data_IF_703283985573
#
_entry.id   IF_703283985573
#
_cell.length_a   1.000
_cell.length_b   1.000
_cell.length_c   1.000
_cell.angle_alpha   90.00
_cell.angle_beta   90.00
_cell.angle_gamma   90.00
#
_symmetry.space_group_name_H-M   'P 1'
#
loop_
_entity.id
_entity.type
_entity.pdbx_description
1 polymer ?
#
# COMPACT_ATOMS: atom_id res chain seq x y z
N UNK A 1 -28.32 16.60 -4.70
CA UNK A 1 -28.28 16.74 -6.12
C UNK A 1 -28.26 15.69 -6.78
N UNK A 2 -29.12 15.03 -7.61
CA UNK A 2 -29.16 14.60 -8.01
C UNK A 2 -27.92 14.02 -9.38
N UNK A 3 -27.23 13.38 -8.51
CA UNK A 3 -25.87 12.96 -9.13
C UNK A 3 -26.52 12.21 -10.91
N UNK A 4 -26.26 13.23 -11.82
CA UNK A 4 -26.30 12.99 -13.20
C UNK A 4 -25.85 11.53 -13.76
N UNK A 5 -25.70 10.59 -14.56
CA UNK A 5 -25.38 9.58 -14.80
C UNK A 5 -23.44 9.84 -15.40
N UNK A 6 -23.37 10.69 -15.44
CA UNK A 6 -22.13 11.63 -16.45
C UNK A 6 -21.42 12.28 -15.28
N UNK A 7 -21.37 12.15 -14.49
CA UNK A 7 -20.86 13.03 -13.30
C UNK A 7 -19.57 12.12 -12.42
N UNK A 8 -18.10 12.41 -12.32
CA UNK A 8 -17.57 11.72 -11.98
C UNK A 8 -16.77 12.84 -10.17
N UNK A 9 -16.86 12.02 -9.17
CA UNK A 9 -15.86 12.78 -8.20
C UNK A 9 -14.42 13.03 -8.05
N UNK A 10 -13.62 13.68 -9.58
CA UNK A 10 -12.29 13.42 -9.96
C UNK A 10 -11.12 13.55 -8.47
N UNK A 11 -10.13 12.86 -9.16
CA UNK A 11 -9.21 12.95 -8.38
C UNK A 11 -8.39 12.43 -9.20
N UNK A 12 -7.39 13.06 -9.46
CA UNK A 12 -5.97 13.42 -10.02
C UNK A 12 -5.04 12.02 -9.90
N UNK A 13 -5.17 11.28 -10.17
CA UNK A 13 -3.65 9.96 -10.41
C UNK A 13 -2.40 10.27 -10.77
N UNK A 14 -2.39 11.58 -12.03
CA UNK A 14 -1.51 11.10 -12.92
C UNK A 14 -0.05 11.62 -12.42
N UNK A 15 1.00 11.18 -13.00
CA UNK A 15 2.28 11.31 -12.74
C UNK A 15 2.45 12.89 -12.50
N UNK A 16 1.88 13.58 -13.42
CA UNK A 16 1.87 15.23 -13.25
C UNK A 16 1.03 16.10 -12.29
N UNK A 17 0.30 15.62 -11.72
CA UNK A 17 -0.65 16.31 -10.72
C UNK A 17 -1.44 17.39 -11.29
N UNK A 18 -0.94 17.86 -12.49
CA UNK A 18 -1.62 18.84 -13.53
C UNK A 18 -2.64 19.78 -13.12
N UNK A 19 -3.85 18.45 -12.55
CA UNK A 19 -5.39 19.42 -12.43
C UNK A 19 -6.00 18.45 -10.66
N UNK A 20 -4.80 18.44 -10.27
CA UNK A 20 -4.89 18.52 -8.47
C UNK A 20 -6.20 19.44 -7.80
N UNK A 21 -5.66 20.83 -8.29
CA UNK A 21 -7.36 21.51 -8.31
C UNK A 21 -8.36 21.32 -8.47
N UNK A 22 -8.74 19.87 -8.95
CA UNK A 22 -9.78 19.51 -9.02
C UNK A 22 -9.94 18.07 -8.20
N UNK A 23 -8.92 18.08 -6.98
CA UNK A 23 -9.48 16.99 -6.33
C UNK A 23 -10.56 17.19 -5.19
N UNK A 24 -11.52 16.38 -5.42
CA UNK A 24 -12.46 16.36 -4.25
C UNK A 24 -13.88 16.90 -4.93
N UNK A 25 -13.30 17.14 -6.35
CA UNK A 25 -14.67 18.28 -7.02
C UNK A 25 -15.56 17.17 -7.65
N UNK A 26 -16.86 17.35 -7.70
CA UNK A 26 -18.01 16.95 -8.77
C UNK A 26 -17.61 17.70 -10.13
N UNK A 27 -17.38 16.74 -11.09
CA UNK A 27 -17.03 17.09 -12.36
C UNK A 27 -18.13 16.46 -13.17
N UNK A 28 -18.92 16.84 -14.56
CA UNK A 28 -19.26 16.39 -15.79
C UNK A 28 -17.61 15.80 -16.04
N UNK A 29 -18.01 14.42 -16.87
CA UNK A 29 -16.96 13.63 -17.10
C UNK A 29 -16.38 14.33 -18.33
N UNK A 30 -17.06 14.60 -19.15
CA UNK A 30 -16.84 15.45 -20.51
C UNK A 30 -16.61 17.17 -20.05
N UNK A 31 -15.96 17.79 -19.12
CA UNK A 31 -15.49 18.89 -18.87
C UNK A 31 -14.11 18.12 -18.70
N UNK A 32 -13.78 17.31 -17.69
CA UNK A 32 -12.44 16.59 -17.91
C UNK A 32 -11.96 16.42 -19.35
N UNK A 33 -12.73 15.49 -19.91
CA UNK A 33 -12.35 15.60 -21.33
C UNK A 33 -11.93 16.35 -22.09
N UNK A 34 -12.49 17.64 -22.16
CA UNK A 34 -12.21 19.19 -22.92
C UNK A 34 -10.94 19.73 -22.55
N UNK A 35 -10.43 19.19 -21.21
CA UNK A 35 -9.69 20.58 -20.68
C UNK A 35 -8.63 19.50 -20.99
N UNK A 36 -8.84 17.90 -20.61
CA UNK A 36 -7.66 16.87 -21.37
C UNK A 36 -7.19 17.29 -23.04
N UNK A 37 -8.12 17.53 -23.74
CA UNK A 37 -8.16 17.83 -25.24
C UNK A 37 -7.30 19.20 -25.27
N UNK A 38 -7.92 19.86 -24.68
CA UNK A 38 -6.99 21.61 -24.84
C UNK A 38 -5.57 21.38 -24.64
N UNK A 39 -5.41 20.33 -23.18
CA UNK A 39 -4.05 20.60 -23.31
C UNK A 39 -3.13 19.51 -24.00
N UNK A 40 -4.02 18.69 -24.83
CA UNK A 40 -2.92 17.58 -25.75
C UNK A 40 -3.76 17.38 -26.90
N UNK A 41 -4.25 18.19 -27.69
CA UNK A 41 -5.39 17.66 -29.17
C UNK A 41 -4.51 16.49 -29.99
N UNK A 42 -3.63 16.32 -30.10
CA UNK A 42 -2.40 15.51 -31.19
C UNK A 42 -2.57 14.22 -30.97
N UNK A 43 -2.75 13.90 -29.39
CA UNK A 43 -2.89 12.58 -28.61
C UNK A 43 -4.16 12.10 -28.46
N UNK A 44 -5.61 13.04 -29.11
CA UNK A 44 -6.86 12.69 -28.93
C UNK A 44 -7.23 12.00 -30.46
N UNK A 45 -6.52 12.64 -31.37
CA UNK A 45 -6.20 12.50 -32.71
C UNK A 45 -5.54 10.44 -32.45
N UNK A 46 -4.20 10.49 -32.51
CA UNK A 46 -3.32 9.07 -32.31
C UNK A 46 -3.96 8.02 -32.06
N UNK A 47 -4.33 8.68 -30.22
CA UNK A 47 -5.01 7.83 -29.62
C UNK A 47 -6.30 7.04 -29.52
N UNK A 48 -6.76 7.52 -30.30
CA UNK A 48 -8.32 7.64 -30.78
C UNK A 48 -9.27 7.61 -29.55
N UNK A 49 -8.64 8.95 -28.52
CA UNK A 49 -9.37 9.04 -27.72
C UNK A 49 -10.64 10.05 -28.11
N UNK A 50 -11.94 9.89 -27.41
CA UNK A 50 -13.11 10.40 -27.47
C UNK A 50 -13.11 11.82 -27.01
N UNK A 51 -13.57 13.23 -27.78
CA UNK A 51 -13.81 14.18 -27.59
C UNK A 51 -15.27 14.74 -26.66
N UNK A 52 -16.26 13.42 -26.73
CA UNK A 52 -17.37 13.66 -25.72
C UNK A 52 -17.70 12.13 -26.00
N UNK A 53 -18.04 11.86 -24.69
CA UNK A 53 -18.55 10.79 -23.57
C UNK A 53 -20.33 11.14 -23.29
N UNK A 54 -21.09 12.07 -23.48
CA UNK A 54 -22.47 11.93 -23.09
C UNK A 54 -23.01 11.62 -23.95
N UNK A 55 -23.46 11.94 -25.49
CA UNK A 55 -23.84 11.52 -26.72
C UNK A 55 -22.50 10.01 -27.25
N UNK A 56 -21.97 9.10 -26.52
CA UNK A 56 -21.34 8.56 -26.84
C UNK A 56 -22.07 7.17 -26.26
N UNK A 57 -22.58 6.20 -27.66
CA UNK A 57 -23.30 5.37 -26.89
C UNK A 57 -22.56 3.59 -27.28
N UNK A 58 -22.36 3.70 -25.64
CA UNK A 58 -21.82 2.02 -25.21
C UNK A 58 -22.34 1.52 -24.59
N UNK A 59 -22.08 -0.44 -24.38
CA UNK A 59 -23.16 -0.93 -23.75
C UNK A 59 -21.87 -1.30 -22.32
N UNK A 60 -22.53 -0.69 -21.20
CA UNK A 60 -21.55 -0.67 -19.95
C UNK A 60 -21.24 -2.27 -19.64
N UNK A 61 -22.28 -3.58 -19.95
CA UNK A 61 -21.43 -5.04 -19.70
C UNK A 61 -20.59 -5.27 -20.72
N UNK A 62 -20.43 -4.61 -21.77
CA UNK A 62 -19.26 -4.93 -22.95
C UNK A 62 -19.96 -6.12 -23.99
N UNK A 63 -21.17 -6.04 -23.66
CA UNK A 63 -21.50 -7.48 -24.18
C UNK A 63 -21.70 -7.43 -25.87
N UNK A 64 -22.32 -6.05 -25.84
CA UNK A 64 -22.44 -5.36 -27.34
C UNK A 64 -21.38 -4.20 -27.69
N UNK A 65 -21.27 -3.85 -29.29
CA UNK A 65 -20.45 -2.99 -29.66
C UNK A 65 -19.35 -2.98 -28.68
N UNK A 66 -17.95 -3.61 -28.62
CA UNK A 66 -17.01 -4.16 -27.74
C UNK A 66 -15.94 -2.85 -28.18
N UNK A 67 -15.58 -2.64 -29.21
CA UNK A 67 -14.87 -1.63 -29.62
C UNK A 67 -14.59 0.13 -29.44
N UNK A 68 -16.66 0.20 -29.25
CA UNK A 68 -16.91 1.33 -28.28
C UNK A 68 -16.84 1.35 -26.83
N UNK A 69 -16.78 0.53 -26.10
CA UNK A 69 -16.65 0.25 -24.98
C UNK A 69 -15.18 0.67 -24.56
N UNK A 70 -14.43 -0.11 -25.68
CA UNK A 70 -12.59 -0.16 -25.57
C UNK A 70 -12.61 1.66 -25.70
N UNK A 71 -13.12 1.97 -26.68
CA UNK A 71 -12.70 3.81 -26.52
C UNK A 71 -13.64 4.71 -25.04
N UNK A 72 -14.56 3.93 -24.76
CA UNK A 72 -14.89 4.71 -23.62
C UNK A 72 -14.00 4.67 -22.53
N UNK A 73 -13.31 3.65 -22.11
CA UNK A 73 -12.80 3.58 -20.80
C UNK A 73 -11.30 3.71 -21.19
N UNK A 74 -10.87 3.40 -22.38
CA UNK A 74 -9.56 3.96 -22.79
C UNK A 74 -9.86 5.58 -22.31
N UNK A 75 -10.51 6.61 -22.75
CA UNK A 75 -10.93 8.13 -22.61
C UNK A 75 -10.57 8.07 -20.85
N UNK A 76 -11.71 7.66 -20.71
CA UNK A 76 -11.61 8.07 -19.29
C UNK A 76 -10.59 7.44 -18.15
N UNK A 77 -9.56 6.30 -18.10
CA UNK A 77 -8.26 5.90 -17.93
C UNK A 77 -7.58 7.20 -18.25
N UNK A 78 -7.44 7.47 -19.36
CA UNK A 78 -7.00 8.89 -19.74
C UNK A 78 -7.07 10.18 -18.91
N UNK A 79 -7.91 10.27 -18.63
CA UNK A 79 -8.83 11.30 -17.95
C UNK A 79 -8.08 11.78 -16.74
N UNK A 80 -8.03 10.53 -16.08
CA UNK A 80 -7.97 10.45 -14.67
C UNK A 80 -6.42 10.24 -14.03
N UNK A 81 -6.12 9.68 -15.41
CA UNK A 81 -4.37 9.34 -14.92
C UNK A 81 -2.87 9.82 -15.81
N UNK A 82 -3.76 10.76 -17.21
CA UNK A 82 -2.93 10.84 -17.92
C UNK A 82 -1.61 9.90 -19.21
N UNK A 83 -2.24 8.66 -18.41
CA UNK A 83 -1.77 7.19 -18.85
C UNK A 83 -2.23 6.79 -20.24
N UNK A 84 -1.55 6.03 -21.26
CA UNK A 84 -2.42 6.15 -22.67
C UNK A 84 -2.53 4.19 -21.71
N UNK A 85 -3.94 3.44 -21.66
CA UNK A 85 -3.95 1.79 -21.59
C UNK A 85 -3.42 0.92 -22.75
N UNK A 86 -2.65 0.24 -22.43
CA UNK A 86 -2.40 -0.74 -23.81
C UNK A 86 -3.51 -1.70 -23.88
N UNK A 87 -3.73 -2.33 -25.21
CA UNK A 87 -5.17 -3.18 -25.53
C UNK A 87 -5.33 -4.43 -24.73
N UNK A 88 -4.41 -4.83 -23.89
CA UNK A 88 -4.63 -6.19 -23.22
C UNK A 88 -5.13 -5.47 -21.49
N UNK A 89 -5.14 -4.34 -21.35
CA UNK A 89 -5.47 -3.45 -20.19
C UNK A 89 -7.71 -3.11 -19.99
N UNK A 90 -7.53 -3.16 -21.52
CA UNK A 90 -8.97 -2.72 -21.79
C UNK A 90 -9.55 -4.10 -21.56
N UNK A 91 -8.81 -5.24 -22.39
CA UNK A 91 -9.47 -6.21 -22.14
C UNK A 91 -9.27 -7.05 -20.92
N UNK A 92 -8.83 -6.84 -19.99
CA UNK A 92 -8.89 -6.94 -18.51
C UNK A 92 -9.74 -6.15 -18.17
N UNK A 93 -10.27 -5.17 -18.23
CA UNK A 93 -11.43 -4.21 -17.57
C UNK A 93 -12.83 -5.27 -17.83
N UNK A 94 -12.63 -5.24 -18.99
CA UNK A 94 -13.91 -6.48 -19.97
C UNK A 94 -14.16 -7.82 -19.11
N UNK A 95 -12.97 -8.23 -18.77
CA UNK A 95 -12.80 -9.77 -18.40
C UNK A 95 -13.55 -9.68 -16.74
N UNK A 96 -13.08 -8.48 -16.02
CA UNK A 96 -13.46 -8.02 -15.00
C UNK A 96 -15.12 -7.92 -14.56
N UNK A 97 -15.23 -7.57 -15.43
CA UNK A 97 -16.91 -7.28 -15.71
C UNK A 97 -17.63 -8.84 -15.59
N UNK A 98 -17.10 -9.01 -17.22
CA UNK A 98 -17.80 -10.71 -17.29
C UNK A 98 -17.33 -11.47 -15.97
N UNK A 99 -16.40 -11.83 -15.21
CA UNK A 99 -16.82 -12.69 -14.14
C UNK A 99 -17.26 -11.84 -12.75
N UNK A 100 -17.87 -10.39 -12.69
CA UNK A 100 -18.49 -10.17 -11.82
C UNK A 100 -19.99 -11.20 -11.73
N UNK A 101 -20.48 -11.14 -10.39
CA UNK A 101 -21.83 -12.20 -10.48
C UNK A 101 -22.94 -11.48 -10.89
N UNK A 102 -24.01 -12.32 -11.53
CA UNK A 102 -25.10 -11.88 -12.52
C UNK A 102 -25.54 -11.13 -11.70
N UNK A 103 -26.48 -10.82 -10.63
CA UNK A 103 -27.44 -10.17 -9.79
C UNK A 103 -26.49 -8.48 -9.60
N UNK A 104 -24.88 -8.74 -9.39
CA UNK A 104 -24.01 -7.81 -9.39
C UNK A 104 -23.75 -6.50 -10.74
N UNK A 105 -23.92 -7.69 -11.78
CA UNK A 105 -24.19 -6.67 -13.11
C UNK A 105 -25.09 -6.03 -13.17
N UNK A 106 -26.45 -6.75 -12.78
CA UNK A 106 -27.78 -6.15 -13.35
C UNK A 106 -27.98 -4.96 -11.97
N UNK A 107 -26.99 -5.06 -11.49
CA UNK A 107 -28.15 -3.70 -10.07
C UNK A 107 -26.14 -2.76 -10.68
N UNK A 108 -25.49 -2.79 -10.29
CA UNK A 108 -24.49 -2.09 -10.38
C UNK A 108 -23.24 -1.32 -11.81
N UNK A 109 -23.50 -2.72 -12.84
CA UNK A 109 -22.64 -2.39 -13.55
C UNK A 109 -23.16 -1.21 -14.84
N UNK A 110 -23.42 -0.29 -14.15
CA UNK A 110 -23.64 0.66 -15.21
C UNK A 110 -22.85 1.64 -16.33
N UNK A 111 -22.97 3.24 -16.56
CA UNK A 111 -21.75 3.98 -17.32
C UNK A 111 -21.31 4.33 -15.98
N UNK A 112 -21.82 4.82 -15.08
CA UNK A 112 -20.93 5.57 -14.27
C UNK A 112 -19.66 4.38 -13.31
N UNK A 113 -19.93 2.80 -13.62
CA UNK A 113 -19.01 2.12 -12.75
C UNK A 113 -17.98 2.00 -14.15
N UNK A 114 -18.41 2.09 -15.39
CA UNK A 114 -17.36 1.76 -16.07
C UNK A 114 -16.27 3.27 -16.32
N UNK A 115 -17.32 4.46 -16.53
CA UNK A 115 -16.52 5.62 -16.29
C UNK A 115 -15.88 6.36 -15.79
N UNK A 116 -16.22 5.97 -13.81
CA UNK A 116 -15.73 6.83 -12.70
C UNK A 116 -15.39 5.81 -12.16
N UNK A 117 -15.30 4.25 -11.87
CA UNK A 117 -15.05 3.28 -10.92
C UNK A 117 -13.89 3.08 -11.51
N UNK A 118 -14.27 2.02 -12.50
CA UNK A 118 -13.42 1.54 -13.18
C UNK A 118 -12.15 1.94 -13.60
N UNK A 119 -12.00 3.09 -14.27
CA UNK A 119 -10.66 3.83 -14.65
C UNK A 119 -9.81 3.68 -13.13
N UNK A 120 -10.28 4.34 -12.23
CA UNK A 120 -9.47 4.59 -10.65
C UNK A 120 -8.66 3.04 -10.56
N UNK A 121 -9.74 1.94 -10.59
CA UNK A 121 -8.80 0.64 -10.21
C UNK A 121 -7.82 -0.18 -11.52
N UNK A 122 -8.37 0.42 -12.50
CA UNK A 122 -7.70 -0.05 -13.61
C UNK A 122 -6.12 0.32 -13.88
N UNK A 123 -6.16 1.90 -13.25
CA UNK A 123 -4.90 2.29 -13.13
C UNK A 123 -4.42 2.24 -11.82
N UNK A 124 -4.67 1.75 -11.35
CA UNK A 124 -4.17 1.37 -9.33
C UNK A 124 -3.71 -0.04 -9.74
N UNK A 125 -4.79 -0.42 -10.27
CA UNK A 125 -4.07 -2.25 -9.81
C UNK A 125 -3.96 -3.03 -11.39
N UNK A 126 -2.88 -3.75 -11.33
CA UNK A 126 -2.81 -4.80 -12.24
C UNK A 126 -2.99 -5.80 -12.29
N UNK A 127 -3.95 -6.30 -13.59
CA UNK A 127 -4.51 -8.00 -13.05
C UNK A 127 -4.34 -8.79 -13.92
N UNK A 128 -4.28 -10.15 -13.48
CA UNK A 128 -3.85 -11.65 -14.26
C UNK A 128 -4.34 -12.49 -13.83
N UNK A 129 -4.73 -13.06 -15.24
CA UNK A 129 -5.79 -14.46 -14.93
C UNK A 129 -5.59 -15.59 -14.05
N UNK A 130 -4.44 -16.48 -14.02
CA UNK A 130 -3.25 -17.24 -13.60
C UNK A 130 -4.42 -17.29 -11.81
N UNK A 131 -4.61 -18.51 -11.16
CA UNK A 131 -4.67 -18.93 -9.83
C UNK A 131 -4.11 -18.59 -8.88
N UNK A 132 -2.77 -19.01 -9.54
CA UNK A 132 -1.66 -18.86 -9.33
C UNK A 132 -0.78 -17.22 -8.75
N UNK A 133 -0.14 -17.32 -7.98
CA UNK A 133 0.40 -15.82 -6.75
C UNK A 133 1.17 -15.15 -7.88
N UNK A 134 1.19 -14.19 -8.75
CA UNK A 134 2.28 -13.17 -9.48
C UNK A 134 2.45 -12.02 -8.68
N UNK A 135 3.96 -11.76 -8.29
CA UNK A 135 4.32 -10.57 -7.80
C UNK A 135 3.88 -9.55 -8.69
N UNK A 136 3.96 -8.23 -7.75
CA UNK A 136 3.30 -6.89 -8.36
C UNK A 136 1.73 -6.94 -9.38
N UNK A 137 1.10 -8.03 -9.46
CA UNK A 137 -0.67 -7.93 -9.86
C UNK A 137 -1.43 -8.66 -8.97
N UNK A 138 -2.57 -8.95 -8.96
CA UNK A 138 -3.39 -9.24 -8.44
C UNK A 138 -4.48 -10.08 -9.28
N UNK A 139 -4.97 -11.22 -8.70
CA UNK A 139 -6.03 -12.38 -9.39
C UNK A 139 -7.08 -11.71 -9.54
N UNK A 140 -7.32 -12.31 -11.03
CA UNK A 140 -8.97 -11.36 -11.28
C UNK A 140 -10.27 -12.12 -10.35
N UNK A 141 -9.78 -13.01 -9.76
CA UNK A 141 -10.79 -13.61 -8.78
C UNK A 141 -10.52 -12.56 -7.50
N UNK A 142 -9.80 -11.90 -7.09
CA UNK A 142 -9.31 -10.88 -5.89
C UNK A 142 -10.01 -9.69 -5.91
N UNK A 143 -9.78 -9.21 -7.57
CA UNK A 143 -10.59 -7.69 -8.31
C UNK A 143 -12.09 -7.99 -8.08
N UNK A 144 -12.54 -9.15 -8.93
CA UNK A 144 -13.87 -9.25 -8.41
C UNK A 144 -14.39 -9.37 -7.46
N UNK A 145 -13.90 -9.99 -6.44
CA UNK A 145 -14.54 -10.26 -5.00
C UNK A 145 -14.34 -8.73 -4.49
N UNK A 146 -13.03 -8.17 -4.53
CA UNK A 146 -12.97 -6.66 -3.77
C UNK A 146 -14.30 -5.88 -4.60
N UNK A 147 -14.54 -5.86 -5.80
CA UNK A 147 -15.49 -4.99 -6.55
C UNK A 147 -16.99 -5.00 -5.81
N UNK A 148 -17.16 -6.61 -5.19
CA UNK A 148 -18.57 -7.29 -4.43
C UNK A 148 -18.32 -6.40 -3.40
N UNK A 149 -17.20 -6.76 -2.76
CA UNK A 149 -17.21 -6.26 -1.10
C UNK A 149 -17.40 -4.71 -1.08
N UNK A 150 -16.79 -3.87 -1.92
CA UNK A 150 -16.60 -2.42 -1.75
C UNK A 150 -18.19 -1.80 -2.04
N UNK A 151 -18.96 -2.18 -2.83
CA UNK A 151 -20.06 -1.60 -3.37
C UNK A 151 -21.13 -2.11 -2.54
N UNK A 152 -20.71 -2.90 -1.54
CA UNK A 152 -21.86 -3.48 -0.36
C UNK A 152 -21.60 -2.20 0.81
N UNK A 153 -20.30 -1.46 1.06
CA UNK A 153 -19.99 -0.60 1.84
C UNK A 153 -20.44 0.86 2.19
N UNK A 154 -21.27 0.73 3.61
CA UNK A 154 -21.76 2.13 3.61
C UNK A 154 -20.95 3.15 3.83
N UNK A 155 -19.64 3.06 4.63
CA UNK A 155 -18.73 4.28 5.17
C UNK A 155 -17.36 3.36 5.10
N UNK A 156 -16.65 2.80 3.75
CA UNK A 156 -15.63 2.68 3.23
C UNK A 156 -14.47 3.12 4.34
N UNK A 157 -13.74 1.70 4.89
CA UNK A 157 -12.40 2.46 5.97
C UNK A 157 -11.36 1.64 4.68
N UNK A 158 -10.67 2.19 4.64
CA UNK A 158 -9.55 1.74 3.84
C UNK A 158 -8.50 1.99 4.66
N UNK A 159 -7.61 0.31 4.76
CA UNK A 159 -6.31 0.78 5.34
C UNK A 159 -5.23 0.28 4.87
N UNK A 160 -4.15 0.28 5.04
CA UNK A 160 -2.72 0.18 4.24
C UNK A 160 -1.77 0.11 4.88
N UNK A 161 -0.74 -0.66 4.87
CA UNK A 161 0.69 -0.89 5.26
C UNK A 161 1.63 0.07 5.08
N UNK A 162 2.31 1.10 5.28
CA UNK A 162 3.79 1.43 4.19
C UNK A 162 5.20 0.77 5.33
N UNK A 163 6.05 0.92 4.36
CA UNK A 163 7.47 0.52 4.42
C UNK A 163 8.11 1.72 5.03
N UNK A 164 9.18 1.93 5.35
CA UNK A 164 10.51 2.52 5.44
C UNK A 164 11.20 2.65 4.01
N UNK A 165 12.04 3.50 3.62
CA UNK A 165 12.45 3.01 1.94
C UNK A 165 14.29 3.88 2.21
N UNK A 166 14.71 2.82 1.41
CA UNK A 166 16.58 3.50 1.33
C UNK A 166 16.60 4.66 0.36
N UNK A 167 17.51 5.48 0.51
CA UNK A 167 17.33 6.91 -0.72
C UNK A 167 17.74 6.26 -2.08
N UNK A 168 17.90 6.85 -2.77
CA UNK A 168 18.44 6.83 -4.86
C UNK A 168 20.17 6.96 -4.34
N UNK A 169 20.66 7.76 -3.95
CA UNK A 169 21.88 8.51 -3.73
C UNK A 169 23.18 7.67 -4.29
N UNK A 170 23.63 6.23 -3.51
CA UNK A 170 24.25 5.73 -3.60
C UNK A 170 23.62 4.15 -3.49
N UNK A 171 24.05 3.14 -4.34
CA UNK A 171 23.71 1.55 -4.09
C UNK A 171 24.56 1.50 -2.98
N UNK A 172 25.63 2.21 -1.94
CA UNK A 172 26.15 1.86 -0.84
C UNK A 172 26.34 2.01 0.09
N UNK A 173 24.89 3.28 0.26
CA UNK A 173 24.57 3.90 1.39
C UNK A 173 23.56 3.37 1.91
N UNK A 174 23.55 2.59 2.96
CA UNK A 174 21.83 2.23 3.39
C UNK A 174 21.26 3.99 4.45
N UNK A 175 21.17 4.25 3.50
CA UNK A 175 20.27 5.68 4.49
C UNK A 175 18.69 5.46 4.44
N UNK A 176 18.12 6.48 5.35
CA UNK A 176 16.79 6.44 5.00
C UNK A 176 16.52 7.46 3.94
N UNK A 177 15.66 7.57 2.73
CA UNK A 177 15.02 8.92 2.58
C UNK A 177 15.15 10.12 3.39
N UNK A 178 15.64 11.15 2.91
CA UNK A 178 15.42 12.30 3.56
C UNK A 178 14.23 12.89 3.87
N UNK A 179 13.51 12.62 2.70
CA UNK A 179 11.95 13.76 2.65
C UNK A 179 10.77 12.56 1.52
N UNK A 180 10.01 12.38 2.17
CA UNK A 180 8.65 12.23 1.51
C UNK A 180 8.39 12.84 0.29
N UNK A 181 8.31 11.76 -0.71
CA UNK A 181 7.42 12.72 -2.15
C UNK A 181 6.39 12.98 -1.65
N UNK A 182 5.28 13.86 -1.59
CA UNK A 182 4.56 14.47 -1.42
C UNK A 182 3.56 14.27 -2.56
N UNK A 183 4.19 14.79 -3.91
CA UNK A 183 3.07 14.24 -5.17
C UNK A 183 2.76 12.66 -5.66
N UNK A 184 4.08 11.70 -4.87
CA UNK A 184 3.49 10.73 -4.92
C UNK A 184 2.80 10.24 -4.07
N UNK A 185 2.55 10.70 -2.83
CA UNK A 185 1.57 10.54 -1.67
C UNK A 185 0.68 10.79 -2.20
N UNK A 186 0.06 12.45 -2.31
CA UNK A 186 -0.91 12.81 -3.03
C UNK A 186 -1.82 11.49 -3.97
N UNK A 187 -0.96 11.20 -5.24
CA UNK A 187 -1.36 10.20 -5.89
C UNK A 187 -1.91 8.86 -5.82
N UNK A 188 -1.16 8.51 -4.51
CA UNK A 188 -1.57 7.25 -3.99
C UNK A 188 -2.63 7.73 -3.12
N UNK A 189 -2.77 8.42 -2.44
CA UNK A 189 -4.57 9.12 -1.97
C UNK A 189 -5.67 9.16 -2.68
N UNK A 190 -4.67 9.99 -3.75
CA UNK A 190 -6.28 9.94 -4.86
C UNK A 190 -6.48 8.71 -5.79
N UNK A 191 -5.71 8.23 -5.70
CA UNK A 191 -6.15 6.45 -5.61
C UNK A 191 -7.17 5.92 -5.16
N UNK A 192 -7.10 5.91 -3.83
CA UNK A 192 -8.44 5.24 -2.98
C UNK A 192 -9.57 5.80 -2.94
N UNK A 193 -9.02 7.51 -2.26
CA UNK A 193 -10.38 8.31 -3.15
C UNK A 193 -11.00 8.57 -4.14
N UNK A 194 -10.24 7.95 -4.94
CA UNK A 194 -10.97 8.80 -6.03
C UNK A 194 -11.75 7.06 -6.75
N UNK A 195 -11.53 6.18 -6.12
CA UNK A 195 -12.03 4.47 -6.11
C UNK A 195 -13.31 4.60 -5.04
N UNK A 196 -13.34 4.77 -3.93
CA UNK A 196 -14.58 4.92 -2.86
C UNK A 196 -15.23 6.09 -2.71
N UNK A 197 -14.75 7.42 -3.68
CA UNK A 197 -15.52 8.31 -4.08
C UNK A 197 -16.83 8.07 -4.62
N UNK A 198 -16.11 7.48 -6.08
CA UNK A 198 -17.30 7.10 -7.04
C UNK A 198 -18.02 5.67 -6.87
N UNK A 199 -18.00 5.05 -5.61
CA UNK A 199 -19.07 4.28 -5.21
C UNK A 199 -20.18 5.12 -5.45
N UNK A 200 -21.67 4.67 -5.27
CA UNK A 200 -22.79 4.55 -5.62
C UNK A 200 -22.92 5.57 -3.38
N UNK A 201 -23.79 6.85 -3.72
CA UNK A 201 -24.13 7.30 -2.77
C UNK A 201 -23.00 8.15 -2.34
N UNK A 202 -23.32 9.03 -2.13
CA UNK A 202 -22.21 10.11 -1.11
C UNK A 202 -21.89 9.62 0.27
N UNK A 203 -20.78 9.06 0.37
CA UNK A 203 -20.70 7.77 1.28
C UNK A 203 -18.94 8.75 1.87
N UNK A 204 -18.95 8.87 3.10
CA UNK A 204 -17.83 9.27 4.01
C UNK A 204 -16.52 8.09 3.89
N UNK A 205 -15.63 8.57 3.39
CA UNK A 205 -14.22 7.63 2.87
C UNK A 205 -13.12 7.76 4.08
N UNK A 206 -12.63 6.54 4.79
CA UNK A 206 -11.91 6.94 5.42
C UNK A 206 -10.56 6.13 5.34
N UNK A 207 -9.24 6.52 5.63
CA UNK A 207 -8.40 6.39 4.91
C UNK A 207 -7.11 6.23 6.04
N UNK A 208 -6.90 5.04 6.66
CA UNK A 208 -5.73 4.61 7.53
C UNK A 208 -4.52 3.90 6.88
N UNK A 209 -3.67 5.08 7.25
CA UNK A 209 -2.10 4.72 6.88
C UNK A 209 -1.43 3.61 8.30
N UNK A 210 -0.78 3.30 8.15
CA UNK A 210 0.09 2.57 9.28
C UNK A 210 1.59 2.77 8.73
N UNK A 211 1.92 3.47 9.72
CA UNK A 211 3.56 3.68 9.41
C UNK A 211 5.03 3.45 10.45
N UNK A 212 5.69 3.16 10.09
CA UNK A 212 6.65 3.30 11.28
C UNK A 212 7.10 4.53 11.95
N UNK A 213 6.75 5.10 12.88
CA UNK A 213 7.14 6.41 13.54
C UNK A 213 8.53 6.20 14.50
N UNK A 214 9.08 6.97 14.95
CA UNK A 214 10.04 7.34 15.88
C UNK A 214 10.30 6.45 17.51
N UNK A 215 9.82 5.34 17.23
CA UNK A 215 9.55 4.26 18.45
C UNK A 215 10.88 3.16 18.67
N UNK A 216 10.93 2.77 19.76
CA UNK A 216 11.25 1.46 19.58
C UNK A 216 11.46 0.18 18.97
N UNK A 217 10.31 0.01 17.85
CA UNK A 217 10.01 -0.20 17.16
C UNK A 217 10.90 0.34 15.77
N UNK A 218 11.05 1.26 15.32
CA UNK A 218 11.99 2.10 14.52
C UNK A 218 12.28 1.05 13.42
N UNK A 219 13.08 0.00 13.79
CA UNK A 219 13.78 -0.93 12.99
C UNK A 219 12.68 -2.02 12.09
N UNK A 220 12.04 -2.22 12.55
CA UNK A 220 11.20 -3.22 12.07
C UNK A 220 10.39 -3.12 10.73
N UNK A 221 10.70 -2.29 10.40
CA UNK A 221 9.82 -1.82 9.06
C UNK A 221 11.15 -1.19 7.95
N UNK A 222 11.88 -1.21 8.16
CA UNK A 222 13.13 -0.47 7.25
C UNK A 222 14.13 -1.98 7.20
N UNK A 223 14.94 -2.44 5.99
CA UNK A 223 15.97 -2.95 5.65
C UNK A 223 16.92 -2.81 6.97
N UNK A 224 17.24 -4.03 7.51
CA UNK A 224 18.65 -4.54 8.63
C UNK A 224 20.07 -3.61 8.56
N UNK A 225 20.13 -3.42 7.41
CA UNK A 225 21.78 -2.92 7.06
C UNK A 225 21.38 -1.31 6.81
N UNK A 226 20.45 -1.04 6.87
CA UNK A 226 20.19 0.29 6.94
C UNK A 226 20.81 0.49 8.87
N UNK A 227 19.55 0.20 9.79
CA UNK A 227 19.71 0.27 10.92
C UNK A 227 20.91 0.19 11.94
N UNK A 228 21.77 -0.96 11.12
CA UNK A 228 23.20 -0.87 11.10
C UNK A 228 23.98 0.20 10.65
N UNK A 229 24.24 0.54 9.81
CA UNK A 229 24.80 1.64 9.31
C UNK A 229 24.40 3.09 10.21
N UNK A 230 23.29 2.98 10.68
CA UNK A 230 22.87 4.31 11.71
C UNK A 230 23.28 3.94 13.32
N UNK A 231 23.83 3.08 13.48
CA UNK A 231 24.39 1.98 14.58
C UNK A 231 25.72 2.56 14.60
N UNK A 232 26.77 1.98 13.48
CA UNK A 232 27.89 2.34 13.25
C UNK A 232 28.50 3.54 13.33
N UNK A 233 27.83 4.56 13.06
CA UNK A 233 27.95 6.24 13.13
C UNK A 233 27.64 7.19 13.82
N UNK A 234 26.46 6.36 14.86
CA UNK A 234 26.08 6.97 16.23
C UNK A 234 25.01 7.83 15.36
N UNK A 235 24.44 7.75 14.18
CA UNK A 235 23.34 8.86 14.11
C UNK A 235 21.83 7.87 13.90
N UNK A 236 21.66 7.29 15.53
CA UNK A 236 20.07 6.94 15.77
C UNK A 236 19.33 7.47 16.01
N UNK A 237 20.12 8.81 16.28
CA UNK A 237 18.96 9.89 16.65
C UNK A 237 18.68 10.70 15.24
N UNK A 238 19.15 10.68 14.63
CA UNK A 238 18.89 11.17 13.02
C UNK A 238 18.48 10.48 12.41
N UNK A 239 18.32 9.07 12.69
CA UNK A 239 17.41 8.16 11.95
C UNK A 239 16.37 8.43 12.76
N UNK A 240 16.01 8.20 14.26
CA UNK A 240 14.75 8.68 14.74
C UNK A 240 13.90 9.84 14.20
N UNK A 241 14.63 11.27 14.37
CA UNK A 241 14.36 12.52 13.84
C UNK A 241 13.70 12.47 12.36
N UNK A 242 13.81 11.32 11.72
CA UNK A 242 13.58 11.26 9.99
C UNK A 242 12.52 10.36 9.94
N UNK A 243 12.33 9.83 11.06
CA UNK A 243 10.91 9.01 10.82
C UNK A 243 10.02 9.80 11.38
N UNK A 244 10.30 10.41 12.44
CA UNK A 244 9.58 11.72 12.60
C UNK A 244 8.87 12.52 11.81
N UNK A 245 10.03 13.01 11.08
CA UNK A 245 9.60 14.35 9.80
C UNK A 245 9.13 13.43 9.28
N UNK A 246 9.35 12.15 8.93
CA UNK A 246 8.30 11.56 7.54
C UNK A 246 6.99 11.26 7.95
N UNK A 247 6.50 10.95 9.51
CA UNK A 247 5.81 11.06 10.03
C UNK A 247 4.41 12.00 9.95
N UNK A 248 5.08 13.21 10.32
CA UNK A 248 4.65 14.81 10.70
C UNK A 248 4.40 15.38 9.12
N UNK A 249 5.43 15.00 8.56
CA UNK A 249 4.96 15.22 6.63
C UNK A 249 3.76 14.62 6.26
N UNK A 250 3.93 13.61 6.62
CA UNK A 250 2.62 13.01 5.67
C UNK A 250 0.99 13.31 6.44
N UNK A 251 1.27 13.33 8.04
CA UNK A 251 0.24 14.22 8.63
C UNK A 251 -0.32 15.61 8.21
N UNK A 252 0.72 16.51 7.70
CA UNK A 252 0.46 17.48 7.07
C UNK A 252 -0.35 17.48 5.77
N UNK A 253 0.01 16.20 4.97
CA UNK A 253 -0.42 16.01 3.35
C UNK A 253 -1.80 15.63 3.82
N UNK A 254 -2.20 14.98 5.30
CA UNK A 254 -3.23 14.30 5.07
C UNK A 254 -4.34 15.34 5.33
N UNK A 255 -4.06 16.38 6.13
CA UNK A 255 -5.25 17.57 6.64
C UNK A 255 -5.09 18.55 5.83
N UNK A 256 -4.44 19.10 4.54
CA UNK A 256 -4.66 19.32 3.53
C UNK A 256 -5.96 18.37 2.66
N UNK A 257 -5.77 17.16 2.71
CA UNK A 257 -7.22 16.42 2.12
C UNK A 257 -8.17 16.02 2.93
N UNK A 258 -8.44 16.44 4.38
CA UNK A 258 -9.85 16.17 5.28
C UNK A 258 -10.91 17.04 4.99
N UNK A 259 -12.00 16.78 4.82
CA UNK A 259 -13.09 17.44 4.69
C UNK A 259 -14.50 16.33 5.61
N UNK A 260 -15.35 16.74 5.13
CA UNK A 260 -16.80 16.55 5.79
C UNK A 260 -17.12 14.65 5.66
N UNK A 261 -16.40 14.67 4.19
CA UNK A 261 -16.50 13.02 2.96
C UNK A 261 -15.40 12.44 3.16
N UNK A 262 -14.65 13.17 3.69
CA UNK A 262 -13.16 12.65 3.85
C UNK A 262 -12.37 12.58 4.72
N UNK A 263 -12.28 11.12 5.89
CA UNK A 263 -10.92 11.46 7.18
C UNK A 263 -10.17 10.47 6.63
N UNK A 264 -9.04 10.98 7.18
CA UNK A 264 -7.67 10.49 6.95
C UNK A 264 -6.80 10.18 8.09
N UNK A 265 -6.20 9.13 8.40
CA UNK A 265 -5.50 8.55 9.54
C UNK A 265 -4.42 8.14 9.36
N UNK A 266 -3.09 8.95 9.87
CA UNK A 266 -1.53 8.38 9.78
C UNK A 266 -1.50 7.66 11.59
N UNK A 267 -1.85 6.03 11.48
CA UNK A 267 -1.54 5.46 12.45
C UNK A 267 -0.40 5.01 12.71
N UNK A 268 0.70 4.78 14.00
CA UNK A 268 1.58 4.54 14.26
C UNK A 268 1.36 2.92 14.15
N UNK A 269 2.03 2.51 13.35
CA UNK A 269 2.60 0.91 13.04
C UNK A 269 2.83 -0.04 14.33
N UNK A 270 3.89 0.86 15.71
CA UNK A 270 3.71 -0.02 16.74
C UNK A 270 2.81 -0.90 16.98
N UNK A 271 1.23 -0.30 16.89
CA UNK A 271 -0.34 -0.99 17.36
C UNK A 271 -0.06 -2.56 16.61
N UNK A 272 -0.38 -2.72 15.53
CA UNK A 272 0.08 -3.80 14.68
C UNK A 272 1.19 -4.66 15.69
N UNK A 273 2.58 -4.04 15.78
CA UNK A 273 3.70 -4.71 16.01
C UNK A 273 3.34 -5.60 17.88
N UNK A 274 2.87 -4.97 18.38
CA UNK A 274 2.37 -5.31 19.47
C UNK A 274 1.47 -6.10 19.67
N UNK A 275 0.07 -6.10 19.01
CA UNK A 275 -0.80 -6.76 18.52
C UNK A 275 -0.29 -7.76 18.09
N UNK A 276 0.96 -8.26 17.08
CA UNK A 276 1.68 -9.46 16.27
C UNK A 276 2.71 -10.01 17.89
N UNK A 277 2.75 -9.59 18.50
CA UNK A 277 3.82 -9.92 19.55
C UNK A 277 2.72 -10.34 20.75
N UNK A 278 1.44 -10.39 20.80
CA UNK A 278 0.64 -10.79 21.71
C UNK A 278 -0.12 -11.86 21.11
N UNK A 279 -0.24 -11.92 19.67
CA UNK A 279 -0.96 -13.07 18.99
C UNK A 279 0.37 -14.47 18.81
N UNK A 280 1.99 -13.92 19.07
CA UNK A 280 2.78 -15.07 18.94
C UNK A 280 2.91 -15.78 20.58
N UNK A 281 2.72 -14.65 21.28
CA UNK A 281 3.11 -15.40 22.90
C UNK A 281 1.17 -16.09 23.32
N UNK A 282 0.27 -15.83 22.61
CA UNK A 282 -0.85 -16.74 22.51
C UNK A 282 -1.12 -18.04 22.11
N UNK A 283 -0.13 -17.89 20.14
CA UNK A 283 -0.42 -19.19 19.59
C UNK A 283 0.76 -19.63 19.63
N UNK A 284 2.01 -19.74 20.59
CA UNK A 284 3.25 -20.42 20.16
C UNK A 284 3.89 -20.28 21.56
N UNK A 285 3.11 -19.61 22.51
CA UNK A 285 3.53 -19.15 24.10
C UNK A 285 5.31 -18.80 23.87
N UNK A 286 5.14 -18.38 25.19
CA UNK A 286 6.19 -16.95 25.77
C UNK A 286 7.80 -17.53 25.38
N UNK A 287 7.96 -18.88 24.89
CA UNK A 287 9.14 -18.99 24.57
C UNK A 287 9.33 -19.10 23.36
N UNK A 288 8.51 -18.60 22.32
CA UNK A 288 8.04 -18.78 20.73
C UNK A 288 9.31 -18.52 20.01
N UNK A 289 10.19 -17.41 20.62
CA UNK A 289 11.04 -17.12 20.21
C UNK A 289 12.59 -17.97 19.73
N UNK A 290 12.44 -18.98 20.71
CA UNK A 290 13.65 -20.08 20.97
C UNK A 290 13.43 -21.51 20.27
N UNK A 291 12.23 -21.43 20.32
CA UNK A 291 11.07 -22.64 20.04
C UNK A 291 9.63 -22.86 19.95
N UNK A 292 9.16 -22.04 18.51
CA UNK A 292 7.59 -21.94 18.49
C UNK A 292 7.24 -23.42 18.58
N UNK A 293 6.04 -23.47 19.18
CA UNK A 293 5.42 -24.86 18.96
C UNK A 293 4.01 -24.13 18.68
N UNK A 294 3.01 -24.68 17.90
CA UNK A 294 1.73 -24.60 17.40
C UNK A 294 0.74 -24.75 18.48
N UNK A 295 0.06 -24.02 19.10
CA UNK A 295 -1.38 -24.52 19.87
C UNK A 295 -2.60 -25.67 19.10
N UNK A 296 -2.61 -25.06 18.15
CA UNK A 296 -4.36 -24.44 17.35
C UNK A 296 -3.88 -24.97 15.70
N UNK A 297 -4.82 -26.07 15.34
CA UNK A 297 -4.24 -25.79 14.09
C UNK A 297 -4.49 -24.41 13.34
N UNK A 298 -5.15 -23.71 13.63
CA UNK A 298 -4.64 -22.47 12.55
C UNK A 298 -3.81 -21.67 12.92
N UNK A 299 -2.90 -22.00 14.39
CA UNK A 299 -1.62 -22.00 13.99
C UNK A 299 -0.64 -22.34 13.48
N UNK A 300 -0.76 -23.68 13.30
CA UNK A 300 -0.34 -24.75 12.33
C UNK A 300 -0.32 -23.88 10.59
N UNK A 301 -1.10 -23.76 10.16
CA UNK A 301 -1.30 -23.04 9.14
C UNK A 301 -0.43 -21.97 9.01
N UNK A 302 -0.25 -20.97 10.00
CA UNK A 302 0.67 -19.74 9.92
C UNK A 302 2.19 -20.10 9.76
N UNK A 303 1.99 -21.27 10.82
CA UNK A 303 3.32 -22.00 11.08
C UNK A 303 4.31 -22.45 9.26
N UNK A 304 3.05 -22.93 8.54
CA UNK A 304 3.32 -23.75 7.22
C UNK A 304 3.60 -22.24 6.49
N UNK A 305 2.57 -21.16 6.60
CA UNK A 305 3.24 -20.13 5.20
C UNK A 305 4.39 -19.74 5.97
N UNK A 306 4.75 -19.51 7.03
CA UNK A 306 6.12 -18.74 7.22
C UNK A 306 7.08 -19.86 6.94
N UNK A 307 6.91 -21.11 7.17
CA UNK A 307 8.21 -22.16 6.79
C UNK A 307 8.35 -22.17 5.29
N UNK A 308 7.32 -22.37 4.18
CA UNK A 308 6.94 -22.34 3.09
C UNK A 308 6.87 -21.04 1.84
N UNK A 309 6.50 -19.96 2.69
CA UNK A 309 6.62 -18.76 1.97
C UNK A 309 7.80 -17.68 2.65
N UNK A 310 7.31 -17.41 3.92
CA UNK A 310 8.15 -15.96 4.63
C UNK A 310 9.73 -16.81 4.81
N UNK A 311 9.43 -17.78 5.31
CA UNK A 311 11.63 -17.67 5.57
C UNK A 311 12.41 -17.71 4.24
N UNK A 312 11.99 -18.17 2.91
CA UNK A 312 13.15 -18.04 1.77
C UNK A 312 13.26 -16.70 1.67
N UNK A 313 12.30 -15.70 1.56
CA UNK A 313 11.89 -14.29 1.57
C UNK A 313 13.18 -13.68 3.11
N UNK A 314 12.69 -13.80 4.44
CA UNK A 314 13.59 -13.97 5.21
C UNK A 314 15.13 -13.98 5.68
N UNK A 315 15.36 -15.05 4.70
CA UNK A 315 16.83 -15.96 4.23
C UNK A 315 17.56 -15.43 3.17
N UNK A 316 16.69 -14.42 2.05
CA UNK A 316 17.32 -13.38 1.01
C UNK A 316 17.39 -12.00 1.81
N UNK A 317 16.66 -11.89 2.73
CA UNK A 317 17.15 -10.31 3.21
C UNK A 317 17.75 -10.05 4.46
N UNK A 318 18.09 -11.34 4.96
CA UNK A 318 18.96 -12.12 5.73
C UNK A 318 20.34 -11.11 5.59
N UNK A 319 21.04 -9.85 6.31
CA UNK A 319 22.13 -9.39 5.75
C UNK A 319 23.00 -9.86 5.95
N UNK A 320 24.21 -9.62 5.04
CA UNK A 320 25.04 -10.93 5.23
C UNK A 320 26.02 -10.98 6.59
N UNK A 321 25.89 -9.75 7.45
CA UNK A 321 26.59 -9.67 8.65
C UNK A 321 25.59 -10.06 9.74
N UNK A 322 24.50 -10.55 9.28
CA UNK A 322 23.40 -11.25 10.26
C UNK A 322 23.70 -13.12 9.96
N UNK A 323 24.42 -13.31 8.99
CA UNK A 323 24.27 -14.75 8.64
C UNK A 323 25.82 -15.49 9.15
N UNK A 324 25.23 -16.02 10.64
CA UNK A 324 25.92 -17.40 11.22
C UNK A 324 27.71 -17.52 11.39
N UNK A 325 27.57 -16.45 12.17
CA UNK A 325 29.12 -17.00 13.05
C UNK A 325 29.42 -16.43 14.46
N UNK A 326 30.20 -16.92 15.42
CA UNK A 326 30.22 -16.51 16.53
C UNK A 326 30.95 -15.20 16.60
N UNK A 327 31.49 -14.33 15.71
CA UNK A 327 32.20 -13.29 15.36
C UNK A 327 31.38 -12.17 15.23
N UNK A 328 29.93 -12.33 14.71
CA UNK A 328 28.95 -11.37 14.41
C UNK A 328 28.06 -11.24 15.85
N UNK A 329 27.73 -11.96 16.76
CA UNK A 329 27.34 -11.97 17.95
C UNK A 329 27.90 -11.08 18.37
N UNK A 330 29.65 -10.99 18.58
CA UNK A 330 30.64 -10.45 19.31
C UNK A 330 30.32 -9.02 18.63
N UNK A 331 30.43 -8.26 17.36
CA UNK A 331 30.29 -7.25 16.52
C UNK A 331 28.68 -6.45 16.67
N UNK A 332 27.69 -7.49 16.57
CA UNK A 332 26.39 -6.99 17.05
C UNK A 332 26.50 -6.20 18.97
N UNK A 333 27.41 -7.36 19.91
CA UNK A 333 27.36 -6.73 21.31
C UNK A 333 28.56 -5.85 21.62
N UNK A 334 29.65 -5.20 20.33
CA UNK A 334 30.13 -3.90 20.70
C UNK A 334 29.47 -3.14 19.65
N UNK A 335 28.62 -3.01 18.95
CA UNK A 335 27.92 -2.10 18.32
C UNK A 335 26.82 -1.45 19.58
N UNK A 336 25.94 -2.33 20.66
CA UNK A 336 25.41 -2.37 21.60
C UNK A 336 26.62 -1.31 22.50
N UNK A 337 27.02 -1.63 23.15
CA UNK A 337 28.47 -0.75 23.91
C UNK A 337 29.05 -0.04 23.46
N UNK A 338 29.55 0.46 22.05
CA UNK A 338 29.44 1.80 21.40
C UNK A 338 28.11 2.98 21.33
N UNK A 339 27.15 1.70 21.01
CA UNK A 339 25.97 3.31 21.12
C UNK A 339 25.82 3.69 22.80
N UNK A 340 25.82 2.60 23.66
CA UNK A 340 25.79 2.83 25.38
C UNK A 340 26.55 4.11 25.29
N UNK A 341 27.87 3.96 24.69
CA UNK A 341 28.51 5.30 25.10
C UNK A 341 28.54 6.61 23.84
N UNK A 342 28.26 6.19 22.99
CA UNK A 342 27.57 7.51 22.04
C UNK A 342 26.15 8.24 23.37
N UNK A 343 25.53 7.46 23.74
CA UNK A 343 24.10 8.04 24.59
C UNK A 343 25.12 8.60 25.98
N UNK A 344 25.81 7.88 26.13
CA UNK A 344 26.32 8.32 27.71
C UNK A 344 27.15 10.00 26.84
N UNK A 345 27.93 10.36 25.88
CA UNK A 345 27.85 11.48 25.46
C UNK A 345 27.25 12.52 25.18
N UNK A 346 25.78 11.81 24.36
CA UNK A 346 24.71 13.01 24.40
C UNK A 346 24.02 13.14 25.35
N UNK A 347 23.96 12.40 26.67
CA UNK A 347 23.09 12.99 27.80
C UNK A 347 24.00 13.92 28.60
N UNK A 348 25.56 14.07 28.51
CA UNK A 348 26.70 14.80 29.13
C UNK A 348 26.80 16.13 28.48
N UNK A 349 25.75 16.27 27.18
CA UNK A 349 25.95 17.66 26.42
C UNK A 349 24.64 17.95 26.66
N UNK A 350 24.46 19.56 26.80
CA UNK A 350 23.30 20.42 26.67
C UNK A 350 22.28 20.65 26.44
N UNK A 351 22.00 19.65 25.74
CA UNK A 351 20.17 19.62 24.54
C UNK A 351 19.98 18.07 24.99
N UNK A 352 20.36 16.88 25.53
CA UNK A 352 20.03 15.84 25.45
C UNK A 352 18.70 15.78 26.32
N UNK A 353 17.62 15.49 25.72
CA UNK A 353 16.38 15.06 26.49
C UNK A 353 16.30 13.61 26.82
N UNK A 354 15.80 13.71 27.89
CA UNK A 354 15.88 12.42 28.72
C UNK A 354 14.76 11.72 27.89
N UNK A 355 13.89 11.78 27.20
CA UNK A 355 13.19 11.11 26.67
C UNK A 355 13.55 10.43 25.46
N UNK A 356 14.91 11.50 24.73
CA UNK A 356 15.14 10.33 23.10
C UNK A 356 15.92 9.55 23.67
N UNK A 357 16.79 9.48 25.02
CA UNK A 357 17.69 8.77 25.20
C UNK A 357 17.21 7.98 25.47
N UNK A 358 15.85 7.14 26.18
CA UNK A 358 15.16 5.93 26.64
C UNK A 358 14.73 5.25 24.89
N UNK A 359 13.88 6.15 23.75
CA UNK A 359 13.85 5.48 22.82
C UNK A 359 14.97 4.99 21.68
N UNK A 360 16.60 5.68 21.93
CA UNK A 360 17.30 5.10 21.18
C UNK A 360 17.93 3.94 21.52
N UNK A 361 17.97 3.62 22.99
CA UNK A 361 17.80 2.26 23.71
C UNK A 361 16.83 1.11 23.58
N UNK A 362 15.90 1.08 23.54
CA UNK A 362 14.73 0.48 22.87
C UNK A 362 14.98 0.29 21.53
N UNK A 363 14.99 1.09 20.42
CA UNK A 363 15.20 0.78 19.38
C UNK A 363 16.29 0.10 18.79
N UNK A 364 17.46 -0.03 19.59
CA UNK A 364 18.91 -1.13 19.46
C UNK A 364 18.18 -1.89 19.94
N UNK A 365 18.13 -2.14 21.24
CA UNK A 365 17.57 -3.28 22.09
C UNK A 365 16.25 -4.31 20.91
N UNK A 366 15.64 -3.73 20.85
CA UNK A 366 14.48 -4.11 19.54
C UNK A 366 14.90 -4.57 18.21
N UNK A 367 15.73 -3.81 18.10
CA UNK A 367 16.64 -4.56 16.70
C UNK A 367 17.15 -5.75 16.76
N UNK A 368 18.37 -5.81 18.31
CA UNK A 368 19.38 -6.66 18.27
C UNK A 368 18.15 -7.98 19.04
N UNK A 369 17.11 -8.19 19.51
CA UNK A 369 16.27 -9.08 20.28
C UNK A 369 15.97 -9.11 18.71
N UNK A 370 14.93 -8.94 17.60
CA UNK A 370 14.95 -9.14 16.48
C UNK A 370 15.88 -9.90 15.61
N UNK A 371 17.15 -9.34 14.96
CA UNK A 371 17.76 -9.66 14.50
C UNK A 371 18.51 -11.31 15.37
N UNK A 372 18.27 -11.41 15.82
CA UNK A 372 19.05 -12.52 16.82
C UNK A 372 17.18 -13.44 16.55
N UNK A 373 16.69 -13.40 15.77
CA UNK A 373 15.45 -14.37 16.12
C UNK A 373 16.38 -15.79 14.81
N UNK A 374 16.09 -16.98 15.36
CA UNK A 374 16.16 -17.81 14.39
C UNK A 374 14.90 -17.25 13.20
N UNK A 375 15.70 -17.76 11.81
CA UNK A 375 14.97 -17.20 10.46
C UNK A 375 13.68 -18.23 10.53
N UNK A 376 13.30 -18.76 10.72
CA UNK A 376 11.84 -19.26 11.21
C UNK A 376 10.87 -18.61 11.64
N UNK A 377 11.40 -18.51 13.01
CA UNK A 377 11.01 -17.72 14.60
C UNK A 377 10.72 -16.22 13.64
N UNK A 378 11.61 -15.69 12.88
CA UNK A 378 11.47 -14.34 12.31
C UNK A 378 10.65 -14.23 11.20
N UNK A 379 10.62 -15.14 10.29
CA UNK A 379 9.22 -15.07 9.21
C UNK A 379 7.80 -15.58 9.44
N UNK A 380 8.12 -16.37 10.92
CA UNK A 380 6.92 -16.06 11.86
C UNK A 380 5.94 -15.24 12.33
N UNK A 381 6.97 -14.34 12.71
CA UNK A 381 6.38 -12.91 13.71
C UNK A 381 5.75 -12.05 12.21
N UNK A 382 7.10 -11.96 11.05
CA UNK A 382 7.15 -11.42 10.12
C UNK A 382 5.09 -11.66 9.42
N UNK A 383 5.02 -12.88 9.39
CA UNK A 383 3.65 -13.03 8.37
C UNK A 383 2.87 -12.75 10.17
N UNK A 384 2.79 -12.77 11.17
CA UNK A 384 1.97 -12.52 12.08
C UNK A 384 1.42 -11.53 11.91
N UNK A 385 2.12 -10.22 11.69
CA UNK A 385 1.99 -8.96 11.25
C UNK A 385 0.67 -8.74 10.28
N UNK A 386 1.23 -9.50 9.17
CA UNK A 386 0.09 -9.56 7.91
C UNK A 386 -1.36 -10.38 8.79
N UNK A 387 -0.68 -11.57 9.53
CA UNK A 387 -2.10 -11.88 10.15
C UNK A 387 -2.82 -11.13 10.63
N UNK A 388 -2.65 -10.20 11.98
CA UNK A 388 -3.26 -9.15 12.56
C UNK A 388 -3.69 -7.89 11.89
N UNK A 389 -3.04 -7.59 10.92
CA UNK A 389 -3.60 -6.88 9.98
C UNK A 389 -4.98 -7.23 9.08
N UNK A 390 -5.22 -8.96 8.82
CA UNK A 390 -6.07 -9.19 8.44
C UNK A 390 -7.45 -9.56 9.44
N UNK A 391 -6.82 -9.77 10.77
CA UNK A 391 -8.00 -10.07 11.61
C UNK A 391 -8.38 -8.61 11.85
N UNK A 392 -7.93 -7.52 11.86
CA UNK A 392 -7.91 -6.17 12.50
C UNK A 392 -9.46 -5.73 11.23
N UNK A 393 -9.17 -6.31 10.00
CA UNK A 393 -10.07 -6.09 8.78
C UNK A 393 -11.65 -6.94 8.76
N UNK A 394 -11.13 -8.17 9.41
CA UNK A 394 -12.37 -8.78 9.48
C UNK A 394 -13.78 -8.64 10.85
N UNK A 395 -12.37 -7.83 11.98
CA UNK A 395 -13.67 -7.27 13.01
C UNK A 395 -14.94 -6.39 12.55
N UNK A 396 -14.15 -5.15 11.27
CA UNK A 396 -15.24 -4.27 11.02
C UNK A 396 -15.71 -4.36 9.75
N UNK A 397 -16.53 -4.78 9.16
CA UNK A 397 -17.14 -4.90 8.05
C UNK A 397 -17.05 -4.35 7.10
N UNK A 398 -16.90 -3.01 7.90
CA UNK A 398 -16.70 -1.19 6.63
C UNK A 398 -15.33 -1.62 6.28
N UNK A 399 -14.22 -2.39 6.75
CA UNK A 399 -12.86 -2.53 6.52
C UNK A 399 -12.49 -2.76 5.51
N UNK A 400 -11.67 -2.30 4.60
CA UNK A 400 -11.09 -2.93 3.20
C UNK A 400 -9.32 -2.74 3.50
N UNK A 401 -8.75 -3.16 2.47
CA UNK A 401 -6.97 -3.59 2.65
C UNK A 401 -6.76 -3.33 1.78
N UNK A 402 -5.82 -2.31 1.03
CA UNK A 402 -5.06 -2.03 0.03
C UNK A 402 -4.29 -1.73 0.25
N UNK A 403 -2.84 -2.47 -0.21
CA UNK A 403 -1.17 -2.75 -0.15
C UNK A 403 -0.62 -1.67 -1.29
N UNK A 404 0.08 -0.74 -0.13
CA UNK A 404 1.02 0.10 -0.76
C UNK A 404 2.57 0.31 -0.40
N UNK A 405 3.05 -0.85 0.23
CA UNK A 405 4.24 -1.20 0.92
C UNK A 405 4.75 -1.42 -0.65
N UNK A 406 6.33 -1.33 -0.31
CA UNK A 406 7.03 -2.00 -1.63
C UNK A 406 6.91 -3.64 -2.13
N UNK A 407 6.76 -4.07 -0.90
CA UNK A 407 7.12 -5.58 -1.33
C UNK A 407 5.35 -6.35 -1.88
N UNK A 408 5.21 -7.10 -2.27
CA UNK A 408 4.12 -7.49 -2.70
C UNK A 408 4.58 -9.50 -2.70
N UNK A 409 4.82 -9.90 -1.70
CA UNK A 409 4.91 -11.32 -1.01
C UNK A 409 3.79 -12.02 -0.99
N UNK A 410 3.91 -13.54 -1.06
CA UNK A 410 3.03 -14.59 -1.36
C UNK A 410 2.86 -14.75 -0.26
N UNK A 411 3.48 -14.79 0.78
CA UNK A 411 3.41 -14.82 2.43
C UNK A 411 2.69 -13.81 3.11
N UNK A 412 2.63 -12.84 2.44
CA UNK A 412 1.80 -11.47 3.18
C UNK A 412 0.53 -11.54 2.70
N UNK A 413 -0.17 -12.25 1.54
CA UNK A 413 -1.10 -12.43 0.89
C UNK A 413 -1.72 -13.43 1.82
N UNK A 414 -0.77 -14.52 1.65
CA UNK A 414 -1.40 -15.83 2.46
C UNK A 414 -1.56 -15.48 3.94
N UNK A 415 -0.89 -14.53 4.81
CA UNK A 415 -1.04 -14.40 6.00
C UNK A 415 -1.89 -13.44 6.63
N UNK A 416 -2.00 -12.76 5.40
CA UNK A 416 -3.69 -11.35 5.65
C UNK A 416 -4.34 -12.25 5.23
N UNK A 417 -4.75 -13.71 4.41
CA UNK A 417 -5.85 -14.21 4.01
C UNK A 417 -6.10 -14.86 5.15
N UNK A 418 -5.19 -15.56 5.93
CA UNK A 418 -5.55 -16.38 7.11
C UNK A 418 -5.84 -15.61 8.13
N UNK A 419 -5.80 -14.40 8.43
CA UNK A 419 -6.23 -13.37 9.63
C UNK A 419 -7.81 -13.33 9.10
N UNK A 420 -7.67 -12.77 8.17
CA UNK A 420 -9.30 -12.35 7.43
C UNK A 420 -10.43 -13.47 7.82
N UNK A 421 -9.79 -14.67 7.57
CA UNK A 421 -11.03 -15.96 7.83
C UNK A 421 -11.87 -16.13 6.48
N UNK A 422 -11.97 -17.62 6.29
CA UNK A 422 -12.25 -18.13 5.48
C UNK A 422 -14.09 -18.05 4.81
N UNK A 423 -14.43 -16.29 5.38
CA UNK A 423 -15.22 -16.04 5.05
C UNK A 423 -15.30 -15.77 3.92
N UNK A 424 -14.84 -15.40 2.60
CA UNK A 424 -14.35 -15.27 1.24
C UNK A 424 -14.93 -13.91 0.89
N UNK A 425 -15.46 -12.90 1.49
CA UNK A 425 -16.05 -11.73 1.07
C UNK A 425 -14.52 -10.45 0.45
N UNK A 426 -14.03 -10.72 1.40
CA UNK A 426 -12.54 -9.37 1.14
C UNK A 426 -11.54 -9.49 0.81
N UNK A 427 -10.90 -9.22 0.03
CA UNK A 427 -9.38 -9.45 -0.08
C UNK A 427 -8.56 -8.02 -0.26
N UNK A 428 -7.46 -8.54 -0.01
CA UNK A 428 -6.31 -7.66 0.07
C UNK A 428 -5.66 -7.47 -1.53
N UNK A 429 -5.74 -6.03 -2.32
CA UNK A 429 -5.41 -5.77 -3.73
C UNK A 429 -4.17 -5.23 -3.28
N UNK A 430 -3.01 -5.15 -4.12
CA UNK A 430 -1.46 -4.25 -4.20
C UNK A 430 -1.87 -3.49 -5.12
N UNK A 431 -1.56 -2.43 -5.12
CA UNK A 431 -1.51 -1.67 -5.87
C UNK A 431 -0.10 -1.90 -6.68
N UNK A 432 0.22 -0.74 -8.43
CA UNK A 432 0.95 -1.11 -9.60
C UNK A 432 2.20 -0.54 -8.91
N UNK A 433 3.38 -0.67 -8.71
CA UNK A 433 4.55 -0.85 -8.85
C UNK A 433 5.47 -0.82 -10.26
N UNK A 434 6.43 0.77 -10.21
CA UNK A 434 7.12 0.45 -11.91
C UNK A 434 8.22 1.89 -11.11
N UNK A 435 9.32 0.31 -11.28
CA UNK A 435 10.55 1.41 -10.81
C UNK A 435 11.06 3.17 -11.68
N UNK A 436 10.35 3.14 -13.22
CA UNK A 436 10.78 4.34 -13.47
C UNK A 436 9.55 4.29 -14.15
N UNK A 437 9.29 5.67 -14.08
CA UNK A 437 7.48 6.35 -14.22
C UNK A 437 7.92 7.47 -15.60
N UNK A 438 7.07 6.97 -16.49
CA UNK A 438 6.99 7.99 -17.48
C UNK A 438 5.80 8.68 -17.22
N UNK A 439 6.10 9.89 -17.71
CA UNK A 439 4.86 10.96 -18.16
C UNK A 439 4.29 10.66 -19.33
N UNK A 440 3.08 10.52 -19.27
CA UNK A 440 2.14 10.75 -20.47
C UNK A 440 2.58 9.11 -21.34
N UNK A 441 3.09 8.60 -20.49
CA UNK A 441 3.73 6.92 -21.92
C UNK A 441 2.59 6.07 -21.09
N UNK A 442 2.53 5.30 -21.09
CA UNK A 442 1.16 3.62 -20.91
C UNK A 442 1.34 3.64 -19.96
N UNK A 443 -0.02 3.40 -19.04
CA UNK A 443 -0.40 2.49 -17.88
C UNK A 443 0.33 1.82 -17.08
N UNK A 444 1.28 1.14 -18.25
CA UNK A 444 2.29 0.25 -17.03
C UNK A 444 3.23 0.88 -16.28
N UNK A 445 3.66 2.15 -16.59
CA UNK A 445 4.34 2.92 -16.36
C UNK A 445 4.10 4.19 -15.36
N UNK A 446 2.99 3.49 -14.44
CA UNK A 446 2.28 4.41 -13.05
C UNK A 446 3.46 3.65 -12.12
N UNK A 447 3.34 4.26 -11.00
CA UNK A 447 3.61 3.33 -9.85
C UNK A 447 2.62 4.42 -8.21
N UNK A 448 2.09 3.56 -7.72
CA UNK A 448 1.19 3.94 -6.66
C UNK A 448 2.36 3.40 -5.45
N UNK A 449 2.83 2.65 -5.62
CA UNK A 449 3.84 1.86 -4.28
C UNK A 449 5.53 2.62 -4.75
N UNK A 450 5.72 2.86 -3.78
CA UNK A 450 7.47 3.32 -3.60
C UNK A 450 7.28 4.76 -3.59
N UNK A 451 6.28 5.43 -3.15
CA UNK A 451 6.59 7.08 -2.71
C UNK A 451 7.41 7.50 -1.79
N UNK A 452 8.40 7.05 -1.29
CA UNK A 452 9.76 7.47 -0.41
C UNK A 452 10.70 7.38 -1.79
N UNK A 453 10.99 8.00 -2.61
CA UNK A 453 11.60 7.80 -3.59
C UNK A 453 12.23 9.34 -4.14
#
# INVERSE_FOLDING_TARGET
MEVTMHTIRFYDVSISQSNAKWNGMVLSVNDVIRHRQQVNPELFQSAEILTNLESYDFDPLAIVKTSRWDRALKTALYCVSEQIPAHHELVRGRQIIQQLPRDFKIKFVDRRFVLCFLPYLLTGFKVHLDGNFQEDSNSIDEVVRFITSVYILQKPIVTSLLCAHRGFSNPGVHRLIQAVDKQKICRTLNLQLGIFANLFDSRHVQVNWYQQGPSDFASSNMFPEMFVQYMERGEILDLLLLLDNHFTGLKNIFSEYQSEHVKLELLNLDCLTRQALGYMDDAFGLNWKENPCAKTNTYQALMTIAENLAMPEVLRYADPCLKHSGEESTRLKHLRVNAGKLIQCHASGSVANESWTSTIIGAIDWFYQNASLKPLTRALFESAIFCEWGKTCSIDQNRISVGISRDHGAFQRAAWSLGYGNNNEKTLLFARRNPNEVPGGLLKDISFRQFWR
#
